data_IF_312963925169
#
_entry.id   IF_312963925169
#
_cell.length_a   1.000
_cell.length_b   1.000
_cell.length_c   1.000
_cell.angle_alpha   90.00
_cell.angle_beta   90.00
_cell.angle_gamma   90.00
#
_symmetry.space_group_name_H-M   'P 1'
#
loop_
_entity.id
_entity.type
_entity.pdbx_description
1 polymer ?
#
# COMPACT_ATOMS: atom_id res chain seq x y z
N UNK A 1 36.89 -64.08 -45.07
CA UNK A 1 37.83 -63.05 -44.29
C UNK A 1 37.06 -61.66 -43.99
N UNK A 2 36.08 -62.29 -42.23
CA UNK A 2 35.43 -61.25 -41.67
C UNK A 2 34.74 -59.95 -42.36
N UNK A 3 33.46 -59.85 -42.07
CA UNK A 3 32.64 -59.95 -40.71
C UNK A 3 31.44 -59.04 -41.07
N UNK A 4 30.40 -59.34 -40.76
CA UNK A 4 29.23 -58.59 -40.08
C UNK A 4 28.40 -57.45 -40.90
N UNK A 5 27.50 -57.74 -41.24
CA UNK A 5 25.81 -57.06 -41.42
C UNK A 5 25.73 -56.58 -40.27
N UNK A 6 24.90 -55.22 -39.87
CA UNK A 6 23.64 -54.67 -39.61
C UNK A 6 23.24 -53.58 -39.43
N UNK A 7 22.13 -53.41 -39.60
CA UNK A 7 21.23 -52.40 -39.18
C UNK A 7 19.69 -52.47 -39.29
N UNK A 8 18.54 -52.12 -38.86
CA UNK A 8 18.77 -51.01 -37.77
C UNK A 8 17.11 -51.11 -36.92
N UNK A 9 17.23 -50.82 -35.61
CA UNK A 9 15.80 -50.82 -35.13
C UNK A 9 15.87 -49.33 -33.98
N UNK A 10 15.79 -48.33 -34.13
CA UNK A 10 14.02 -48.14 -34.07
C UNK A 10 13.52 -48.08 -32.73
N UNK A 11 12.88 -46.92 -32.60
CA UNK A 11 12.24 -46.66 -31.17
C UNK A 11 12.94 -45.46 -30.21
N UNK A 12 12.77 -43.77 -30.26
CA UNK A 12 12.63 -43.34 -29.01
C UNK A 12 11.31 -42.50 -29.30
N UNK A 13 11.10 -42.39 -28.63
CA UNK A 13 9.80 -41.70 -27.65
C UNK A 13 9.53 -40.35 -27.58
N UNK A 14 7.63 -40.45 -27.82
CA UNK A 14 7.17 -39.36 -27.69
C UNK A 14 6.93 -39.04 -26.33
N UNK A 15 6.98 -37.83 -25.70
CA UNK A 15 6.12 -37.60 -24.39
C UNK A 15 6.44 -35.96 -24.25
N UNK A 16 4.66 -35.47 -24.63
CA UNK A 16 3.78 -34.10 -24.69
C UNK A 16 4.70 -33.86 -23.36
N UNK A 17 4.93 -32.04 -23.46
CA UNK A 17 4.59 -31.20 -22.64
C UNK A 17 3.69 -30.86 -21.71
N UNK A 18 3.19 -30.85 -20.30
CA UNK A 18 2.60 -30.59 -19.32
C UNK A 18 3.19 -29.38 -18.75
N UNK A 19 2.38 -28.14 -18.60
CA UNK A 19 2.94 -26.78 -17.66
C UNK A 19 2.85 -27.09 -16.35
N UNK A 20 3.71 -27.25 -15.77
CA UNK A 20 4.22 -26.87 -14.20
C UNK A 20 3.89 -25.51 -13.62
N UNK A 21 3.06 -24.84 -12.96
CA UNK A 21 2.34 -24.08 -12.44
C UNK A 21 3.54 -23.50 -11.07
N UNK A 22 4.29 -22.55 -11.13
CA UNK A 22 5.55 -22.29 -9.83
C UNK A 22 4.93 -21.63 -9.15
N UNK A 23 4.36 -22.67 -7.91
CA UNK A 23 4.31 -22.22 -6.44
C UNK A 23 5.89 -21.17 -6.06
N UNK A 24 5.44 -20.04 -5.46
CA UNK A 24 6.44 -19.59 -4.88
C UNK A 24 6.11 -19.40 -3.26
N UNK A 25 7.31 -19.88 -2.83
CA UNK A 25 6.79 -20.12 -0.92
C UNK A 25 7.16 -18.74 -0.03
N UNK A 26 6.11 -18.90 0.49
CA UNK A 26 5.72 -18.02 2.19
C UNK A 26 7.70 -18.42 3.06
N UNK A 27 8.15 -17.00 2.96
CA UNK A 27 9.18 -16.47 3.54
C UNK A 27 9.09 -16.90 5.38
N UNK A 28 9.95 -18.03 5.73
CA UNK A 28 9.46 -18.50 7.22
C UNK A 28 10.89 -18.01 7.30
N UNK A 29 10.54 -17.27 8.46
CA UNK A 29 11.86 -16.00 9.47
C UNK A 29 13.18 -17.74 9.84
N UNK A 30 14.07 -17.01 10.34
CA UNK A 30 15.22 -17.36 11.34
C UNK A 30 15.87 -16.33 11.93
N UNK A 31 15.30 -16.50 13.06
CA UNK A 31 16.32 -15.82 13.86
C UNK A 31 17.59 -16.68 14.37
N UNK A 32 18.66 -16.00 13.92
CA UNK A 32 19.88 -16.33 15.11
C UNK A 32 20.05 -15.15 15.99
N UNK A 33 20.32 -15.94 17.28
CA UNK A 33 20.77 -14.89 18.56
C UNK A 33 22.77 -15.58 18.26
N UNK A 34 22.95 -14.44 18.76
CA UNK A 34 24.06 -13.80 19.75
C UNK A 34 24.26 -12.47 20.13
N UNK A 35 24.32 -12.81 21.53
CA UNK A 35 25.34 -12.92 22.96
C UNK A 35 26.15 -11.21 22.65
N UNK A 36 25.57 -11.00 24.30
CA UNK A 36 26.10 -9.96 24.99
C UNK A 36 27.08 -10.13 25.66
N UNK A 37 28.36 -9.34 25.65
CA UNK A 37 29.44 -9.09 27.15
C UNK A 37 30.16 -8.20 27.21
N UNK A 38 30.36 -7.24 28.38
CA UNK A 38 29.99 -5.62 28.36
C UNK A 38 31.54 -4.91 28.79
N UNK A 39 31.52 -3.46 29.49
CA UNK A 39 32.61 -3.38 29.83
C UNK A 39 32.83 -1.54 29.27
N UNK A 40 32.97 -0.36 29.69
CA UNK A 40 33.13 0.27 31.04
C UNK A 40 32.84 1.53 31.15
N UNK A 41 32.39 2.11 32.22
CA UNK A 41 32.03 3.19 33.05
C UNK A 41 33.59 4.21 33.08
N UNK A 42 33.34 5.24 32.89
CA UNK A 42 34.07 6.39 33.88
C UNK A 42 33.78 7.87 33.38
N UNK A 43 32.41 8.53 34.07
CA UNK A 43 33.44 9.99 35.27
C UNK A 43 32.71 11.39 34.36
N UNK A 44 32.09 12.26 35.10
CA UNK A 44 30.67 12.84 35.50
C UNK A 44 31.62 14.19 35.64
N UNK A 45 30.78 15.25 35.91
CA UNK A 45 30.52 16.62 36.27
C UNK A 45 30.21 17.65 35.08
N UNK A 46 29.32 18.53 35.24
CA UNK A 46 28.04 19.14 35.99
C UNK A 46 27.25 20.51 35.67
N UNK A 47 26.29 20.29 36.42
CA UNK A 47 25.71 21.68 36.53
C UNK A 47 25.29 22.72 35.28
N UNK A 48 23.86 22.85 35.38
CA UNK A 48 22.80 23.58 35.78
C UNK A 48 21.53 23.81 35.26
N UNK A 49 20.43 24.12 36.14
CA UNK A 49 19.10 23.93 36.02
C UNK A 49 18.17 24.93 35.56
N UNK A 50 17.28 24.92 35.00
CA UNK A 50 15.86 25.39 35.08
C UNK A 50 14.88 25.47 33.71
N UNK A 51 13.85 24.53 34.31
CA UNK A 51 12.35 24.83 34.94
C UNK A 51 11.39 24.89 34.30
N UNK A 52 10.25 23.92 34.04
CA UNK A 52 8.87 24.02 33.51
C UNK A 52 8.37 25.50 34.39
N UNK A 53 6.96 25.96 33.52
CA UNK A 53 6.11 25.97 34.61
C UNK A 53 4.93 25.50 33.96
N UNK A 54 4.06 25.09 34.90
CA UNK A 54 2.47 24.44 34.94
C UNK A 54 1.92 25.84 35.36
N UNK A 55 0.87 26.11 35.15
CA UNK A 55 -0.14 27.04 35.71
C UNK A 55 -1.44 26.12 36.73
N UNK A 56 -1.51 26.21 37.62
CA UNK A 56 -2.82 25.76 38.63
C UNK A 56 -3.90 26.66 38.31
N UNK A 57 -5.06 25.70 38.47
CA UNK A 57 -6.64 26.69 39.07
C UNK A 57 -6.49 27.15 40.45
N UNK A 58 -7.13 28.10 40.48
CA UNK A 58 -7.96 28.16 41.80
C UNK A 58 -9.06 29.31 42.05
N UNK A 59 -10.16 28.77 42.67
CA UNK A 59 -10.95 29.82 42.87
C UNK A 59 -11.17 29.11 44.76
N UNK A 60 -12.01 30.23 45.37
CA UNK A 60 -13.89 30.74 45.92
C UNK A 60 -13.50 31.64 45.90
N UNK A 61 -14.82 31.48 45.98
CA UNK A 61 -16.41 32.43 46.74
C UNK A 61 -15.97 33.74 47.83
N UNK A 62 -17.01 34.59 48.04
CA UNK A 62 -17.75 34.62 48.47
C UNK A 62 -17.61 36.40 49.22
N UNK A 63 -19.31 37.21 49.08
CA UNK A 63 -20.27 37.97 49.77
C UNK A 63 -21.11 38.14 49.48
N UNK A 64 -22.11 38.24 50.73
CA UNK A 64 -23.59 38.31 50.68
C UNK A 64 -23.71 39.84 51.10
N UNK A 65 -25.21 40.35 50.58
CA UNK A 65 -26.22 41.12 51.07
C UNK A 65 -27.17 40.99 50.92
N UNK A 66 -28.14 40.67 52.15
CA UNK A 66 -29.18 41.27 52.72
C UNK A 66 -30.59 41.50 51.66
N UNK A 67 -31.62 40.91 51.79
CA UNK A 67 -32.41 40.97 53.36
C UNK A 67 -33.80 41.74 53.16
N UNK A 68 -35.46 41.38 53.20
CA UNK A 68 -36.11 41.35 54.15
C UNK A 68 -37.73 40.76 53.16
N UNK A 69 -37.99 39.83 54.29
CA UNK A 69 -39.25 39.63 54.44
C UNK A 69 -40.49 40.01 53.94
N UNK A 70 -41.72 39.38 53.80
CA UNK A 70 -43.17 38.99 54.90
C UNK A 70 -43.52 37.72 54.06
N UNK A 71 -44.61 37.08 54.65
CA UNK A 71 -44.92 36.09 55.17
C UNK A 71 -46.64 36.22 55.33
N UNK A 72 -47.42 34.96 55.48
CA UNK A 72 -48.42 34.84 54.46
C UNK A 72 -49.93 35.32 55.32
N UNK A 73 -50.96 34.73 55.92
CA UNK A 73 -52.13 33.53 54.99
C UNK A 73 -53.55 33.24 54.46
N UNK A 74 -53.86 32.41 53.87
CA UNK A 74 -55.63 32.11 54.42
C UNK A 74 -56.03 31.43 53.69
N UNK A 75 -56.25 30.46 52.66
CA UNK A 75 -57.28 29.19 52.76
C UNK A 75 -58.62 29.20 52.39
N UNK A 76 -60.05 28.42 51.97
CA UNK A 76 -59.41 27.41 51.24
C UNK A 76 -60.73 26.46 50.21
N UNK A 77 -60.68 25.58 49.70
CA UNK A 77 -61.54 24.62 49.48
C UNK A 77 -62.34 24.74 47.82
N UNK A 78 -62.17 23.60 46.85
CA UNK A 78 -63.06 22.42 46.72
C UNK A 78 -62.88 21.90 45.90
N UNK A 79 -62.74 20.45 45.84
CA UNK A 79 -62.50 19.11 45.00
C UNK A 79 -63.86 18.23 45.42
N UNK A 80 -64.72 17.49 44.24
CA UNK A 80 -63.63 16.59 43.69
C UNK A 80 -64.15 15.53 42.35
N UNK A 81 -63.45 15.21 41.42
CA UNK A 81 -64.23 13.86 41.13
C UNK A 81 -63.20 13.26 39.62
N UNK A 82 -62.67 11.64 39.72
CA UNK A 82 -62.00 11.15 38.40
C UNK A 82 -62.76 10.22 37.95
N UNK A 83 -63.39 9.52 36.98
CA UNK A 83 -61.85 8.44 36.86
C UNK A 83 -61.89 8.27 34.91
N UNK A 84 -60.21 7.80 34.92
CA UNK A 84 -59.57 6.95 34.05
C UNK A 84 -60.38 6.56 32.75
N UNK A 85 -59.12 6.61 32.08
CA UNK A 85 -58.92 5.44 30.67
C UNK A 85 -57.73 5.42 30.32
N UNK A 86 -57.38 4.35 30.28
CA UNK A 86 -55.85 4.04 30.01
C UNK A 86 -55.98 3.79 28.42
N UNK A 87 -54.89 4.53 27.91
CA UNK A 87 -54.20 3.87 26.82
C UNK A 87 -53.28 2.60 26.50
N UNK A 88 -53.82 1.33 25.47
CA UNK A 88 -52.77 0.26 26.00
C UNK A 88 -51.90 0.89 24.77
N UNK A 89 -50.59 0.48 25.15
CA UNK A 89 -49.32 0.28 24.42
C UNK A 89 -49.48 -1.05 23.65
N UNK A 90 -49.64 -0.93 22.20
CA UNK A 90 -49.26 -2.22 21.20
C UNK A 90 -48.60 -2.25 20.36
N UNK A 91 -47.26 -3.32 20.61
CA UNK A 91 -46.11 -3.24 19.93
C UNK A 91 -46.49 -3.90 18.49
N UNK A 92 -46.28 -3.15 17.72
CA UNK A 92 -46.22 -3.41 15.90
C UNK A 92 -44.71 -3.71 15.95
N UNK A 93 -44.26 -5.02 15.78
CA UNK A 93 -43.21 -5.33 15.40
C UNK A 93 -42.64 -5.00 14.15
N UNK A 94 -41.88 -4.04 14.07
CA UNK A 94 -41.57 -3.95 12.48
C UNK A 94 -40.49 -4.54 12.49
N UNK A 95 -40.81 -5.64 11.62
CA UNK A 95 -40.04 -6.32 10.72
C UNK A 95 -39.05 -5.78 9.78
N UNK A 96 -37.45 -5.48 10.25
CA UNK A 96 -36.69 -5.24 9.63
C UNK A 96 -36.50 -6.31 8.53
N UNK A 97 -37.13 -5.65 7.46
CA UNK A 97 -36.81 -6.21 5.82
C UNK A 97 -35.37 -5.69 5.63
N UNK A 98 -33.97 -6.48 5.68
CA UNK A 98 -32.83 -6.08 5.23
C UNK A 98 -32.61 -6.06 3.89
N UNK A 99 -33.25 -4.50 3.53
CA UNK A 99 -33.24 -4.23 1.88
C UNK A 99 -32.00 -3.76 1.41
N UNK A 100 -31.34 -4.62 0.46
CA UNK A 100 -30.48 -4.26 -0.01
C UNK A 100 -30.57 -2.44 -1.05
N UNK A 101 -30.02 -1.74 -0.18
CA UNK A 101 -29.64 -0.57 -0.87
C UNK A 101 -28.10 -0.51 0.00
N UNK A 102 -27.05 -0.97 -1.22
CA UNK A 102 -25.79 -0.73 -0.54
C UNK A 102 -25.20 0.50 -1.41
N UNK A 103 -25.57 0.94 -2.48
CA UNK A 103 -24.85 1.67 -3.91
C UNK A 103 -25.37 2.72 -3.17
N UNK A 104 -26.07 3.56 -2.77
CA UNK A 104 -26.63 5.04 -2.97
C UNK A 104 -26.55 5.63 -1.41
N UNK A 105 -26.81 4.78 -0.52
CA UNK A 105 -26.21 5.21 1.28
C UNK A 105 -25.36 5.75 0.97
N UNK A 106 -25.33 7.15 2.07
CA UNK A 106 -24.40 7.82 2.69
C UNK A 106 -23.26 7.19 3.27
N UNK A 107 -21.79 7.57 3.54
CA UNK A 107 -20.71 6.84 3.73
C UNK A 107 -21.06 6.58 5.55
N UNK A 108 -20.54 5.62 5.98
CA UNK A 108 -20.77 5.10 7.46
C UNK A 108 -19.66 4.74 7.89
N UNK A 109 -19.15 5.56 8.78
CA UNK A 109 -17.63 5.14 9.61
C UNK A 109 -17.66 3.94 10.59
N UNK A 110 -19.17 3.41 10.78
CA UNK A 110 -19.14 2.26 11.88
C UNK A 110 -18.99 1.04 10.61
N UNK A 111 -19.92 1.19 9.63
CA UNK A 111 -19.74 -0.25 8.57
C UNK A 111 -18.19 0.15 8.10
N UNK A 112 -17.64 1.11 7.88
CA UNK A 112 -16.27 1.06 7.55
C UNK A 112 -15.37 0.04 8.31
N UNK A 113 -15.96 0.35 9.99
CA UNK A 113 -14.86 -0.20 10.90
C UNK A 113 -14.91 -1.48 10.89
N UNK A 114 -16.98 -2.13 10.82
CA UNK A 114 -17.03 -3.63 10.95
C UNK A 114 -16.56 -4.04 9.77
N UNK A 115 -16.49 -3.23 9.11
CA UNK A 115 -16.07 -4.31 7.51
C UNK A 115 -14.42 -4.77 7.56
N UNK A 116 -13.65 -3.88 8.44
CA UNK A 116 -12.38 -3.90 8.41
C UNK A 116 -11.70 -4.98 8.90
N UNK A 117 -13.03 -5.32 10.28
CA UNK A 117 -12.79 -6.61 11.35
C UNK A 117 -13.13 -7.80 10.55
N UNK A 118 -13.50 -7.71 9.22
CA UNK A 118 -13.84 -8.85 8.37
C UNK A 118 -12.35 -9.51 7.35
N UNK A 119 -11.28 -8.65 7.94
CA UNK A 119 -10.04 -9.05 7.65
C UNK A 119 -8.82 -8.68 8.23
N UNK A 120 -9.52 -8.70 9.85
CA UNK A 120 -8.49 -9.28 10.92
C UNK A 120 -8.73 -9.99 12.23
N UNK A 121 -7.77 -10.46 12.39
CA UNK A 121 -7.80 -11.72 13.63
C UNK A 121 -8.30 -10.91 15.29
N UNK A 122 -8.38 -11.90 15.37
CA UNK A 122 -9.08 -11.68 17.27
C UNK A 122 -7.69 -11.18 18.16
N UNK A 123 -6.97 -11.81 17.66
CA UNK A 123 -5.34 -11.18 18.23
C UNK A 123 -5.15 -9.64 17.79
N UNK A 124 -5.04 -9.48 16.59
CA UNK A 124 -4.65 -8.59 16.07
C UNK A 124 -5.81 -7.76 15.24
N UNK A 125 -6.63 -6.93 16.03
CA UNK A 125 -7.96 -6.26 15.50
C UNK A 125 -7.99 -5.16 14.60
N UNK A 126 -6.49 -4.24 15.04
CA UNK A 126 -6.40 -3.12 14.48
C UNK A 126 -5.31 -3.37 13.25
N UNK A 127 -4.83 -4.13 12.71
CA UNK A 127 -3.58 -4.72 11.96
C UNK A 127 -4.83 -5.96 10.79
N UNK A 128 -4.79 -5.07 9.51
CA UNK A 128 -4.83 -5.82 8.41
C UNK A 128 -3.77 -6.64 8.15
N UNK A 129 -3.09 -7.85 7.66
CA UNK A 129 -1.92 -8.45 7.79
C UNK A 129 -2.23 -8.91 6.45
N UNK A 130 -1.60 -9.62 5.92
CA UNK A 130 -1.31 -10.43 4.36
C UNK A 130 -2.49 -11.53 3.70
N UNK A 131 -2.61 -12.16 4.96
CA UNK A 131 -3.64 -13.19 4.45
C UNK A 131 -4.91 -12.68 4.46
N UNK A 132 -5.58 -11.10 5.91
CA UNK A 132 -6.50 -10.36 5.08
C UNK A 132 -6.31 -9.45 3.74
N UNK A 133 -5.47 -9.05 3.55
CA UNK A 133 -5.09 -8.51 2.23
C UNK A 133 -5.49 -9.02 1.25
N UNK A 134 -4.81 -10.46 1.28
CA UNK A 134 -5.22 -11.64 0.04
C UNK A 134 -6.75 -11.39 -0.14
N UNK A 135 -7.44 -11.92 0.92
CA UNK A 135 -9.24 -11.88 0.62
C UNK A 135 -9.71 -10.76 0.51
N UNK A 136 -9.14 -9.77 1.13
CA UNK A 136 -10.24 -8.22 0.69
C UNK A 136 -9.57 -8.07 -1.26
N UNK A 137 -8.64 -8.11 -1.30
CA UNK A 137 -7.74 -8.41 -3.11
C UNK A 137 -9.23 -9.21 -3.74
N UNK A 138 -9.21 -10.51 -3.20
CA UNK A 138 -10.26 -11.10 -3.37
C UNK A 138 -11.48 -10.77 -3.59
N UNK A 139 -12.11 -10.35 -2.85
CA UNK A 139 -13.39 -9.56 -2.33
C UNK A 139 -13.76 -8.18 -3.32
N UNK A 140 -12.51 -7.76 -3.23
CA UNK A 140 -12.88 -6.14 -4.43
C UNK A 140 -12.58 -6.91 -6.50
N UNK A 141 -12.06 -8.16 -6.34
CA UNK A 141 -12.11 -8.60 -7.85
C UNK A 141 -10.69 -8.13 -8.51
N UNK A 142 -9.52 -8.08 -7.39
CA UNK A 142 -8.23 -7.69 -8.17
C UNK A 142 -7.34 -8.62 -7.29
N UNK A 143 -6.03 -8.75 -8.39
CA UNK A 143 -5.35 -9.00 -7.60
C UNK A 143 -4.12 -8.65 -6.92
N UNK A 144 -3.31 -8.77 -5.80
CA UNK A 144 -2.59 -8.46 -4.72
C UNK A 144 -1.29 -7.17 -5.16
N UNK A 145 -0.67 -7.84 -6.87
CA UNK A 145 -0.04 -7.16 -7.29
C UNK A 145 -0.64 -6.28 -8.82
N UNK A 146 -1.80 -5.56 -8.29
CA UNK A 146 -2.64 -4.93 -9.29
C UNK A 146 -2.12 -3.28 -8.84
N UNK A 147 -2.01 -2.54 -9.94
CA UNK A 147 -1.45 -1.35 -9.62
C UNK A 147 -2.46 -0.52 -8.94
N UNK A 148 -3.97 -0.78 -9.12
CA UNK A 148 -4.60 -0.22 -8.10
C UNK A 148 -4.70 -0.14 -6.30
N UNK A 149 -3.95 -1.43 -6.06
CA UNK A 149 -3.81 -1.55 -4.65
C UNK A 149 -2.80 -1.33 -4.16
N UNK A 150 -1.93 -0.43 -4.99
CA UNK A 150 -0.85 0.67 -4.90
C UNK A 150 -1.56 2.06 -4.54
N UNK A 151 -2.35 2.66 -5.64
CA UNK A 151 -3.09 3.44 -5.33
C UNK A 151 -3.72 3.53 -4.36
N UNK A 152 -4.35 2.59 -3.89
CA UNK A 152 -5.32 2.57 -2.33
C UNK A 152 -4.49 3.02 -1.09
N UNK A 153 -3.54 1.89 -1.33
CA UNK A 153 -2.18 2.39 -0.22
C UNK A 153 -2.07 3.20 -0.02
N UNK A 154 -1.53 4.43 -1.49
CA UNK A 154 -1.27 5.33 -1.69
C UNK A 154 -2.38 6.29 -0.77
N UNK A 155 -3.62 6.36 -1.01
CA UNK A 155 -4.67 7.30 -0.73
C UNK A 155 -4.77 6.73 0.93
N UNK A 156 -4.41 5.63 0.83
CA UNK A 156 -4.89 5.46 2.75
C UNK A 156 -3.54 5.99 3.65
N UNK A 157 -2.38 6.50 2.78
CA UNK A 157 -0.85 6.48 3.41
C UNK A 157 -0.23 5.33 4.14
N UNK A 158 -0.53 4.41 3.85
CA UNK A 158 -0.23 3.18 4.27
C UNK A 158 1.20 3.12 4.24
N UNK A 159 1.95 3.06 5.55
CA UNK A 159 2.98 2.48 6.34
C UNK A 159 4.30 1.31 5.63
N UNK A 160 3.04 0.46 5.19
CA UNK A 160 4.54 -1.05 5.49
C UNK A 160 3.21 -1.74 4.16
N UNK A 161 4.16 -1.82 3.29
CA UNK A 161 3.59 -3.39 2.29
C UNK A 161 2.88 -4.23 2.86
N UNK A 162 1.87 -4.89 2.30
CA UNK A 162 1.00 -5.79 2.84
C UNK A 162 0.37 -5.59 4.33
N UNK A 163 0.35 -4.52 5.13
CA UNK A 163 -0.07 -4.22 5.91
C UNK A 163 -1.28 -3.28 5.94
N UNK A 164 -2.19 -3.28 6.63
CA UNK A 164 -3.20 -1.85 6.50
C UNK A 164 -3.22 -1.87 7.87
N UNK A 165 -3.46 -0.18 8.66
CA UNK A 165 -3.71 -0.26 10.06
C UNK A 165 -5.26 0.04 10.09
N UNK A 166 -5.79 -0.42 11.24
CA UNK A 166 -7.74 0.31 11.41
C UNK A 166 -7.79 2.06 10.68
N UNK A 167 -6.62 3.03 11.33
CA UNK A 167 -6.42 4.31 11.37
C UNK A 167 -6.52 4.72 9.58
N UNK A 168 -5.30 4.00 9.23
CA UNK A 168 -4.96 4.10 7.44
C UNK A 168 -6.64 3.81 6.87
N UNK A 169 -6.93 2.57 7.38
CA UNK A 169 -7.96 2.09 6.45
C UNK A 169 -8.96 3.03 6.62
N UNK A 170 -9.30 3.71 7.62
CA UNK A 170 -10.78 4.75 8.16
C UNK A 170 -10.37 5.92 7.37
N UNK A 171 -9.15 6.11 7.71
CA UNK A 171 -9.18 7.49 6.73
C UNK A 171 -8.61 7.89 4.71
N UNK A 172 -8.28 6.55 5.17
CA UNK A 172 -7.99 6.86 3.21
C UNK A 172 -10.11 6.37 2.70
N UNK A 173 -10.86 5.42 3.35
CA UNK A 173 -11.33 5.01 2.83
C UNK A 173 -13.01 6.40 2.77
N UNK A 174 -12.63 6.57 4.30
CA UNK A 174 -13.48 8.00 4.40
C UNK A 174 -13.43 9.04 3.38
N UNK A 175 -12.04 9.45 2.75
CA UNK A 175 -11.66 10.38 1.88
C UNK A 175 -12.31 9.87 0.49
N UNK A 176 -12.52 8.71 0.34
CA UNK A 176 -13.10 7.87 -1.21
C UNK A 176 -14.29 7.67 -0.87
N UNK A 177 -15.41 8.07 0.41
CA UNK A 177 -16.51 7.61 0.74
C UNK A 177 -16.91 6.20 0.29
N UNK A 178 -15.70 5.65 0.41
CA UNK A 178 -15.85 4.23 0.16
C UNK A 178 -16.33 3.00 2.00
N UNK A 179 -17.42 2.60 2.03
CA UNK A 179 -17.26 2.10 3.48
C UNK A 179 -18.18 0.08 3.10
N UNK A 180 -18.08 -0.12 1.97
CA UNK A 180 -18.50 -1.22 1.47
C UNK A 180 -17.45 -1.84 0.54
N UNK A 181 -17.12 -2.90 0.01
CA UNK A 181 -16.58 -3.50 -1.15
C UNK A 181 -17.49 -3.12 -2.67
N UNK A 182 -18.53 -2.75 -2.95
CA UNK A 182 -19.37 -2.49 -3.75
C UNK A 182 -18.59 -1.12 -4.38
N UNK A 183 -18.73 -0.24 -3.11
CA UNK A 183 -18.50 1.59 -3.37
C UNK A 183 -16.77 1.34 -3.82
N UNK A 184 -16.17 0.28 -2.89
CA UNK A 184 -14.37 -0.22 -4.13
C UNK A 184 -14.55 -0.10 -5.19
N UNK A 185 -15.45 -1.11 -5.34
CA UNK A 185 -15.00 -1.66 -6.63
C UNK A 185 -15.64 -0.54 -7.79
N UNK A 186 -17.04 0.29 -7.45
CA UNK A 186 -17.05 1.41 -8.37
C UNK A 186 -16.00 2.78 -8.28
N UNK A 187 -14.99 2.62 -7.44
CA UNK A 187 -13.98 3.49 -7.47
C UNK A 187 -12.48 3.04 -8.27
N UNK A 188 -12.41 1.69 -8.64
CA UNK A 188 -11.54 1.01 -9.38
C UNK A 188 -11.04 1.86 -10.62
N UNK A 189 -11.61 2.52 -11.15
CA UNK A 189 -11.37 2.94 -12.71
C UNK A 189 -11.07 4.39 -12.22
N UNK A 190 -11.50 5.12 -11.35
CA UNK A 190 -11.31 6.22 -10.71
C UNK A 190 -9.65 6.22 -10.06
N UNK A 191 -9.15 5.15 -9.83
CA UNK A 191 -8.62 5.05 -8.91
C UNK A 191 -6.62 4.65 -10.09
N UNK A 192 -7.69 4.08 -11.10
CA UNK A 192 -6.63 3.48 -12.33
C UNK A 192 -6.42 4.93 -13.37
N UNK A 193 -7.44 5.92 -13.07
CA UNK A 193 -7.61 7.07 -13.62
C UNK A 193 -6.36 8.14 -13.03
N UNK A 194 -6.06 8.31 -11.81
CA UNK A 194 -5.42 9.40 -10.43
C UNK A 194 -3.83 8.58 -11.49
N UNK A 195 -3.40 7.69 -11.89
CA UNK A 195 -2.28 7.34 -12.93
C UNK A 195 -2.10 8.41 -13.57
N UNK A 196 -2.88 9.08 -14.62
CA UNK A 196 -2.64 9.45 -15.93
C UNK A 196 -2.25 11.23 -15.72
N UNK A 197 -2.45 10.92 -14.65
CA UNK A 197 -2.52 12.47 -13.65
C UNK A 197 -0.62 12.55 -13.41
N UNK A 198 0.18 13.71 -14.50
CA UNK A 198 1.69 12.73 -13.93
C UNK A 198 2.37 14.07 -12.71
N UNK A 199 1.83 14.74 -12.40
CA UNK A 199 1.80 15.15 -10.73
C UNK A 199 1.32 13.84 -9.83
N UNK A 200 0.40 13.39 -9.66
CA UNK A 200 0.02 12.36 -8.77
C UNK A 200 0.68 11.35 -8.96
N UNK A 201 0.63 10.67 -10.19
CA UNK A 201 1.74 10.04 -10.80
C UNK A 201 3.04 9.70 -9.89
N UNK A 202 3.94 11.07 -10.00
CA UNK A 202 5.12 11.36 -9.12
C UNK A 202 5.01 11.57 -7.96
N UNK A 203 3.67 11.60 -7.55
CA UNK A 203 3.76 11.51 -5.82
C UNK A 203 3.65 9.99 -5.43
N UNK A 204 2.89 8.78 -6.67
CA UNK A 204 2.36 7.82 -6.24
C UNK A 204 4.10 6.69 -6.38
N UNK A 205 4.95 7.01 -7.62
CA UNK A 205 5.47 6.70 -7.82
C UNK A 205 6.86 7.12 -6.84
N UNK A 206 7.20 8.17 -6.16
CA UNK A 206 8.17 8.31 -5.00
C UNK A 206 7.61 8.15 -3.69
N UNK A 207 6.20 7.30 -3.38
CA UNK A 207 5.66 6.83 -2.36
C UNK A 207 6.03 5.43 -2.93
N UNK A 208 5.87 4.49 -3.54
CA UNK A 208 6.16 3.02 -3.91
C UNK A 208 7.55 2.60 -3.31
N UNK A 209 8.60 3.65 -3.65
CA UNK A 209 10.01 3.55 -3.32
C UNK A 209 9.81 3.11 -1.44
N UNK A 210 9.63 3.71 -0.73
CA UNK A 210 9.06 4.03 0.58
C UNK A 210 8.08 2.93 1.18
N UNK A 211 7.28 2.36 0.51
CA UNK A 211 6.51 2.04 0.25
C UNK A 211 7.11 0.26 0.92
N UNK A 212 7.59 -0.47 -0.67
CA UNK A 212 7.71 -1.66 -0.99
C UNK A 212 9.42 -2.18 -0.29
N UNK A 213 10.26 -0.82 0.17
CA UNK A 213 11.63 -1.19 0.40
C UNK A 213 11.33 -1.71 1.83
N UNK A 214 12.12 -2.07 2.98
CA UNK A 214 12.28 -2.73 3.59
C UNK A 214 12.79 -1.56 4.82
N UNK A 215 12.17 -1.32 5.83
CA UNK A 215 11.87 -0.06 6.82
C UNK A 215 13.62 -0.05 7.72
N UNK A 216 14.46 -0.90 7.74
CA UNK A 216 15.71 -1.28 8.39
C UNK A 216 16.56 -0.62 7.01
N UNK A 217 16.20 -0.78 5.85
CA UNK A 217 17.26 -0.57 4.48
C UNK A 217 16.65 0.92 3.94
N UNK A 218 18.09 1.75 3.54
CA UNK A 218 18.00 2.69 3.28
C UNK A 218 17.54 2.57 1.38
N UNK A 219 17.69 1.66 1.37
CA UNK A 219 18.04 1.04 -0.23
C UNK A 219 17.19 -0.13 -0.48
N UNK A 220 16.35 0.07 -2.02
CA UNK A 220 15.31 -1.14 -2.08
C UNK A 220 16.24 -2.48 -2.69
N UNK A 221 15.70 -3.66 -2.38
CA UNK A 221 16.32 -4.60 -3.23
C UNK A 221 16.09 -4.56 -4.27
N UNK A 222 17.19 -5.16 -5.55
CA UNK A 222 16.76 -5.58 -6.72
C UNK A 222 15.30 -6.17 -7.11
N UNK A 223 15.05 -7.37 -6.92
CA UNK A 223 13.76 -8.14 -6.99
C UNK A 223 12.66 -7.23 -6.98
N UNK A 224 12.45 -7.03 -5.99
CA UNK A 224 11.24 -5.61 -5.41
C UNK A 224 11.49 -4.44 -6.65
N UNK A 225 12.57 -3.94 -6.66
CA UNK A 225 12.23 -2.95 -7.03
C UNK A 225 11.94 -3.18 -8.93
N UNK A 226 12.39 -4.27 -9.24
CA UNK A 226 12.22 -4.86 -10.87
C UNK A 226 10.52 -4.84 -10.76
N UNK A 227 9.95 -6.09 -9.92
CA UNK A 227 8.82 -5.58 -10.09
C UNK A 227 7.56 -4.49 -9.89
N UNK A 228 8.25 -3.21 -8.84
CA UNK A 228 7.62 -2.14 -8.63
C UNK A 228 7.87 -1.11 -10.16
N UNK A 229 9.20 -1.19 -10.93
CA UNK A 229 9.12 -0.75 -11.83
C UNK A 229 8.29 -1.05 -12.99
N UNK A 230 7.88 -2.32 -13.26
CA UNK A 230 7.66 -2.92 -14.06
C UNK A 230 5.69 -2.94 -13.92
N UNK A 231 5.46 -2.52 -12.50
CA UNK A 231 4.10 -2.11 -12.13
C UNK A 231 3.89 -1.10 -12.81
N UNK A 232 4.67 0.08 -12.49
CA UNK A 232 4.35 1.13 -12.46
C UNK A 232 4.75 2.19 -13.76
N UNK A 233 5.98 1.72 -14.71
CA UNK A 233 6.44 2.42 -15.98
C UNK A 233 6.05 0.95 -17.46
N UNK A 234 5.82 -0.60 -16.80
CA UNK A 234 6.24 -1.40 -18.06
C UNK A 234 5.20 -1.09 -19.03
N UNK A 235 3.69 -0.19 -18.98
CA UNK A 235 3.40 0.05 -19.99
C UNK A 235 3.20 1.36 -20.79
N UNK A 236 4.33 2.22 -20.09
CA UNK A 236 4.15 3.56 -20.71
C UNK A 236 5.42 3.80 -20.75
N UNK A 237 6.14 3.25 -20.81
CA UNK A 237 7.63 3.42 -20.94
C UNK A 237 8.45 2.90 -22.03
N UNK A 238 8.52 3.36 -23.19
CA UNK A 238 8.79 2.01 -24.05
C UNK A 238 10.33 1.45 -23.98
N UNK A 239 11.17 2.18 -23.81
CA UNK A 239 12.29 1.48 -23.15
C UNK A 239 12.42 0.16 -21.84
N UNK A 240 11.41 -0.11 -21.21
CA UNK A 240 10.87 -0.28 -20.12
C UNK A 240 11.49 -2.22 -19.93
N UNK A 241 11.19 -2.56 -21.64
CA UNK A 241 11.70 -4.14 -21.76
C UNK A 241 12.89 -4.51 -21.57
N UNK A 242 13.70 -3.21 -22.15
CA UNK A 242 15.44 -3.20 -22.45
C UNK A 242 16.05 -3.01 -21.47
N UNK A 243 15.17 -2.40 -20.13
CA UNK A 243 15.82 -1.68 -18.96
C UNK A 243 15.61 -2.57 -18.22
N UNK A 244 14.25 -3.69 -17.97
CA UNK A 244 14.55 -4.59 -16.99
C UNK A 244 15.20 -5.74 -17.26
N UNK A 245 15.74 -6.31 -18.88
CA UNK A 245 16.97 -6.73 -19.45
C UNK A 245 17.85 -6.73 -19.08
N UNK A 246 18.22 -5.36 -18.88
CA UNK A 246 19.55 -4.69 -18.66
C UNK A 246 19.78 -5.34 -16.74
N UNK A 247 18.75 -4.10 -15.86
CA UNK A 247 18.52 -4.66 -14.65
C UNK A 247 18.65 -6.23 -14.37
N UNK A 248 18.25 -7.20 -14.59
CA UNK A 248 18.60 -8.23 -14.79
C UNK A 248 20.25 -9.22 -14.74
N UNK A 249 20.42 -8.40 -15.84
CA UNK A 249 22.20 -8.30 -16.49
C UNK A 249 22.82 -8.00 -15.04
N UNK A 250 22.97 -6.93 -14.95
CA UNK A 250 23.54 -5.81 -14.61
C UNK A 250 24.49 -6.26 -12.62
N UNK A 251 25.19 -5.55 -12.96
CA UNK A 251 25.93 -6.03 -11.29
C UNK A 251 24.95 -5.57 -9.91
N UNK A 252 24.39 -4.22 -10.23
CA UNK A 252 23.23 -3.73 -9.28
C UNK A 252 22.71 -5.25 -8.63
N UNK A 253 22.69 -4.90 -7.30
CA UNK A 253 21.77 -5.91 -6.22
C UNK A 253 20.56 -4.96 -5.39
N UNK A 254 20.90 -3.68 -5.52
CA UNK A 254 19.77 -2.65 -4.21
C UNK A 254 19.69 -1.49 -5.69
N UNK A 255 18.65 -0.89 -5.41
CA UNK A 255 18.07 0.66 -5.82
C UNK A 255 17.98 1.52 -4.79
N UNK A 256 18.83 2.60 -4.71
CA UNK A 256 18.30 3.60 -3.77
C UNK A 256 17.44 4.83 -4.13
N UNK A 257 17.35 5.62 -3.72
CA UNK A 257 16.03 6.82 -3.61
C UNK A 257 16.43 7.85 -4.86
N UNK A 258 17.51 7.91 -5.08
CA UNK A 258 18.39 8.76 -6.00
C UNK A 258 17.75 8.27 -7.54
N UNK A 259 18.39 7.34 -7.19
CA UNK A 259 18.33 6.35 -8.90
C UNK A 259 16.83 6.14 -9.05
N UNK A 260 16.33 5.93 -8.43
CA UNK A 260 14.74 5.41 -8.12
C UNK A 260 14.38 6.53 -8.99
N UNK A 261 14.04 7.67 -8.47
CA UNK A 261 13.96 8.84 -8.91
C UNK A 261 14.31 9.29 -10.10
N UNK A 262 15.43 9.09 -10.46
CA UNK A 262 15.83 9.53 -11.58
C UNK A 262 15.61 8.39 -12.75
N UNK A 263 15.17 7.16 -12.83
CA UNK A 263 14.32 6.38 -13.60
C UNK A 263 13.37 6.95 -14.15
N UNK A 264 12.31 7.64 -13.34
CA UNK A 264 11.28 8.02 -13.60
C UNK A 264 11.58 9.20 -14.34
N UNK A 265 12.38 10.37 -14.26
CA UNK A 265 12.86 11.24 -14.83
C UNK A 265 13.43 11.17 -16.55
N UNK A 266 14.43 10.00 -16.49
CA UNK A 266 14.84 9.30 -17.62
C UNK A 266 13.57 9.25 -18.57
N UNK A 267 12.86 7.99 -17.97
CA UNK A 267 11.55 7.79 -18.92
C UNK A 267 10.23 8.57 -19.46
N UNK A 268 10.78 10.09 -18.96
CA UNK A 268 9.94 11.05 -19.10
C UNK A 268 10.27 12.07 -20.23
N UNK A 269 11.72 12.58 -20.20
CA UNK A 269 12.82 12.86 -20.55
C UNK A 269 13.91 12.42 -21.46
N UNK A 270 14.53 11.36 -21.69
CA UNK A 270 14.64 10.72 -22.78
C UNK A 270 14.20 10.13 -23.63
N UNK A 271 14.46 10.63 -24.98
CA UNK A 271 13.83 9.53 -26.23
C UNK A 271 14.21 8.16 -26.90
N UNK A 272 13.39 7.79 -26.79
CA UNK A 272 13.77 5.74 -27.39
C UNK A 272 14.62 6.14 -28.19
N UNK A 273 14.98 6.72 -29.16
CA UNK A 273 16.12 6.50 -30.14
C UNK A 273 17.22 7.12 -29.34
N UNK A 274 17.50 7.31 -28.21
CA UNK A 274 18.35 8.05 -27.32
C UNK A 274 19.20 9.37 -28.12
N UNK A 275 18.83 10.15 -28.63
CA UNK A 275 19.47 11.36 -29.42
C UNK A 275 19.64 11.88 -28.61
N UNK A 276 18.87 12.50 -28.06
CA UNK A 276 19.05 14.01 -26.76
C UNK A 276 19.25 12.98 -25.38
N UNK A 277 20.04 12.16 -25.10
CA UNK A 277 20.89 11.88 -23.99
C UNK A 277 22.20 12.55 -24.17
N UNK A 278 22.58 12.93 -22.70
CA UNK A 278 23.75 13.82 -22.85
C UNK A 278 25.10 12.60 -21.81
N UNK A 279 25.93 12.53 -22.05
CA UNK A 279 26.95 11.60 -21.74
C UNK A 279 27.71 12.57 -19.93
N UNK A 280 27.73 14.05 -20.79
CA UNK A 280 28.06 14.45 -19.59
C UNK A 280 26.88 14.93 -18.54
N UNK A 281 25.75 14.18 -18.55
CA UNK A 281 24.67 14.72 -18.04
C UNK A 281 25.16 14.23 -16.29
N UNK A 282 24.40 15.16 -15.40
CA UNK A 282 23.96 14.39 -14.16
C UNK A 282 23.01 13.27 -13.79
N UNK A 283 23.44 11.88 -14.46
CA UNK A 283 22.66 11.10 -14.81
C UNK A 283 23.45 9.97 -13.48
N UNK A 284 22.77 9.21 -13.00
CA UNK A 284 23.76 8.25 -11.98
C UNK A 284 24.27 7.15 -12.92
N UNK A 285 25.42 6.60 -12.56
CA UNK A 285 26.03 6.14 -13.34
C UNK A 285 25.44 4.49 -13.94
N UNK A 286 23.88 4.29 -13.14
CA UNK A 286 23.69 3.22 -13.61
C UNK A 286 22.53 3.48 -15.03
N UNK A 287 22.12 4.54 -15.53
CA UNK A 287 21.38 5.27 -16.22
C UNK A 287 22.68 5.22 -17.34
N UNK A 288 23.71 5.56 -17.66
CA UNK A 288 24.77 5.72 -18.29
C UNK A 288 25.48 3.98 -18.85
N UNK A 289 25.30 3.25 -18.03
CA UNK A 289 25.77 1.97 -18.04
C UNK A 289 24.42 1.19 -18.93
N UNK A 290 23.32 1.61 -18.49
CA UNK A 290 21.93 1.03 -19.10
C UNK A 290 21.74 1.93 -20.61
N UNK A 291 22.46 3.02 -21.06
CA UNK A 291 22.41 3.81 -22.13
C UNK A 291 23.41 2.56 -23.41
N UNK A 292 24.91 2.49 -22.53
CA UNK A 292 25.43 2.20 -23.10
C UNK A 292 25.65 0.75 -23.72
N UNK A 293 24.35 0.36 -22.60
CA UNK A 293 24.58 -1.68 -23.02
C UNK A 293 23.59 -1.50 -24.21
N UNK A 294 22.55 -0.30 -24.30
CA UNK A 294 21.71 -0.54 -25.11
C UNK A 294 22.02 -0.27 -26.59
N UNK A 295 22.75 0.73 -26.33
CA UNK A 295 23.47 0.94 -27.42
C UNK A 295 24.08 -0.36 -28.69
N UNK A 296 25.05 -1.23 -27.85
CA UNK A 296 25.83 -2.18 -28.07
C UNK A 296 24.94 -3.53 -28.39
N UNK A 297 23.82 -3.18 -28.01
CA UNK A 297 22.65 -4.27 -28.54
C UNK A 297 22.34 -3.78 -29.86
N UNK A 298 21.83 -2.69 -30.13
CA UNK A 298 21.71 -2.63 -31.46
C UNK A 298 22.63 -2.50 -32.85
N UNK A 299 24.11 -2.74 -32.23
CA UNK A 299 25.08 -2.56 -33.09
C UNK A 299 25.41 -4.14 -33.18
N UNK A 300 25.43 -5.13 -32.59
CA UNK A 300 25.41 -6.20 -32.33
C UNK A 300 23.72 -6.99 -33.47
N UNK A 301 23.14 -5.93 -32.98
CA UNK A 301 21.88 -7.17 -34.31
C UNK A 301 21.67 -6.49 -35.94
N UNK A 302 22.56 -5.27 -35.79
CA UNK A 302 22.73 -4.20 -37.46
C UNK A 302 23.92 -5.46 -37.77
N UNK A 303 24.92 -6.04 -36.86
CA UNK A 303 25.70 -6.94 -37.97
C UNK A 303 25.40 -8.43 -38.21
N UNK A 304 25.05 -8.80 -37.49
CA UNK A 304 24.00 -10.29 -37.75
C UNK A 304 22.67 -10.16 -38.90
N UNK A 305 22.47 -9.17 -39.14
CA UNK A 305 21.74 -9.14 -40.47
C UNK A 305 22.46 -8.78 -41.59
N UNK A 306 23.80 -8.12 -42.22
CA UNK A 306 24.39 -8.37 -42.72
C UNK A 306 24.80 -9.47 -43.26
N UNK A 307 25.38 -10.26 -42.13
CA UNK A 307 25.96 -11.78 -42.51
C UNK A 307 25.22 -13.06 -43.38
N UNK A 308 23.57 -12.28 -42.75
CA UNK A 308 22.20 -13.31 -43.15
C UNK A 308 22.20 -12.79 -44.77
N UNK A 309 21.98 -11.80 -45.36
CA UNK A 309 21.66 -11.30 -46.55
C UNK A 309 22.85 -11.31 -47.45
N UNK A 310 23.72 -11.69 -46.75
CA UNK A 310 25.10 -11.87 -47.53
C UNK A 310 25.50 -13.43 -48.04
N UNK A 311 24.53 -14.61 -47.57
CA UNK A 311 24.34 -16.01 -47.78
C UNK A 311 24.01 -16.68 -48.68
#
# INVERSE_FOLDING_TARGET
MTTWEESPRGSQATSSSSSASGHLRSCSRRNSAAEEQPLSEQQTLGLSRRGMPRTKRRAPSSTNNHSSSDNPPSNPEDMPRHPSKRLRQTTSSRRHTKAEDGTNSTFSQKRCISWFREYTTADDPDTLGPEGMEKFCEDIGVEPENVVMLVLAYKMNARQMGFFTMAEWLKGLSELHCDTIAKVQQKLDYLRNLLNDQNVFKGIYKYAYDFARDKDQRSMDMETARVMLQLLLGRNWPLFSQFAKFLDQSKYKVINKDQWCNILEFSRTISDDLSNYDLDGAWPVMLDEFVEWLKAQQQGESTSQMDTRNS
#
